data_IF_538647104425
#
_entry.id   IF_538647104425
#
_cell.length_a   1.000
_cell.length_b   1.000
_cell.length_c   1.000
_cell.angle_alpha   90.00
_cell.angle_beta   90.00
_cell.angle_gamma   90.00
#
_symmetry.space_group_name_H-M   'P 1'
#
loop_
_entity.id
_entity.type
_entity.pdbx_description
1 polymer ?
#
# COMPACT_ATOMS: atom_id res chain seq x y z
N UNK A 1 -15.05 -14.45 24.89
CA UNK A 1 -13.74 -14.65 24.12
C UNK A 1 -12.59 -13.86 25.22
N UNK A 2 -11.30 -14.70 25.12
CA UNK A 2 -9.87 -14.33 25.73
C UNK A 2 -9.16 -13.71 25.40
N UNK A 3 -9.37 -12.66 26.29
CA UNK A 3 -8.63 -11.42 25.87
C UNK A 3 -6.94 -11.84 24.85
N UNK A 4 -6.65 -11.18 24.10
CA UNK A 4 -5.23 -11.25 23.95
C UNK A 4 -4.38 -9.89 23.23
N UNK A 5 -3.24 -9.82 23.41
CA UNK A 5 -2.69 -8.76 23.02
C UNK A 5 -2.28 -9.23 21.20
N UNK A 6 -2.05 -8.09 20.79
CA UNK A 6 -1.91 -8.73 19.65
C UNK A 6 -0.69 -7.52 18.81
N UNK A 7 0.36 -8.01 17.92
CA UNK A 7 1.33 -7.05 17.49
C UNK A 7 0.41 -7.23 16.10
N UNK A 8 0.60 -6.79 15.60
CA UNK A 8 0.74 -5.90 14.08
C UNK A 8 1.85 -5.62 13.56
N UNK A 9 2.01 -6.59 12.67
CA UNK A 9 3.58 -6.07 11.83
C UNK A 9 3.45 -5.65 10.39
N UNK A 10 3.96 -4.43 9.95
CA UNK A 10 3.75 -3.83 8.53
C UNK A 10 5.19 -3.17 8.45
N UNK A 11 6.10 -2.76 7.34
CA UNK A 11 7.06 -1.94 6.64
C UNK A 11 7.06 -0.58 7.27
N UNK A 12 6.13 -0.05 7.40
CA UNK A 12 5.44 0.95 7.58
C UNK A 12 3.78 1.20 8.36
N UNK A 13 3.57 2.14 9.29
CA UNK A 13 2.63 2.48 9.64
C UNK A 13 1.96 3.60 9.64
N UNK A 14 0.79 3.85 10.10
CA UNK A 14 0.66 5.53 10.18
C UNK A 14 0.70 6.24 8.63
N UNK A 15 0.47 5.87 7.68
CA UNK A 15 0.80 6.21 6.53
C UNK A 15 -0.73 6.38 5.76
N UNK A 16 -0.36 6.97 4.69
CA UNK A 16 -1.91 7.13 3.44
C UNK A 16 -2.68 5.99 2.36
N UNK A 17 -1.17 5.09 2.76
CA UNK A 17 -1.13 3.51 1.57
C UNK A 17 -2.27 3.19 1.96
N UNK A 18 -2.94 2.02 0.92
CA UNK A 18 -4.02 1.34 1.28
C UNK A 18 -3.54 0.02 2.38
N UNK A 19 -2.44 -0.55 2.85
CA UNK A 19 -2.33 -1.54 3.88
C UNK A 19 -2.52 -0.70 5.09
N UNK A 20 -1.79 0.83 5.41
CA UNK A 20 -1.76 1.08 6.50
C UNK A 20 -3.18 1.67 6.87
N UNK A 21 -4.11 1.99 6.08
CA UNK A 21 -5.82 1.92 6.08
C UNK A 21 -6.48 0.85 6.54
N UNK A 22 -5.97 -0.22 6.22
CA UNK A 22 -7.15 -1.65 6.09
C UNK A 22 -6.16 -1.83 7.74
N UNK A 23 -5.15 -1.96 7.96
CA UNK A 23 -4.40 -2.09 9.40
C UNK A 23 -4.85 -1.16 10.50
N UNK A 24 -5.70 -0.12 9.90
CA UNK A 24 -6.07 0.64 10.89
C UNK A 24 -7.25 0.25 11.47
N UNK A 25 -8.63 -0.59 9.95
CA UNK A 25 -9.78 -1.03 10.10
C UNK A 25 -9.58 -2.17 11.23
N UNK A 26 -8.45 -3.19 11.15
CA UNK A 26 -8.38 -4.69 11.88
C UNK A 26 -8.08 -4.23 12.99
N UNK A 27 -7.68 -3.26 13.28
CA UNK A 27 -7.00 -2.85 14.59
C UNK A 27 -8.31 -2.33 15.86
N UNK A 28 -9.20 -1.53 14.92
CA UNK A 28 -9.81 -0.87 15.55
C UNK A 28 -11.46 -2.03 15.60
N UNK A 29 -10.97 -3.06 14.80
CA UNK A 29 -12.41 -4.41 14.89
C UNK A 29 -11.64 -5.10 16.03
N UNK A 30 -10.64 -5.43 16.53
CA UNK A 30 -9.83 -6.37 17.19
C UNK A 30 -10.20 -5.84 18.66
N UNK A 31 -9.55 -4.62 18.82
CA UNK A 31 -10.33 -3.53 20.16
C UNK A 31 -11.70 -3.81 20.54
N UNK A 32 -12.34 -3.18 19.54
CA UNK A 32 -13.94 -3.34 19.93
C UNK A 32 -13.89 -4.66 19.96
N UNK A 33 -13.77 -5.90 19.93
CA UNK A 33 -13.76 -7.25 20.44
C UNK A 33 -12.83 -7.41 21.75
N UNK A 34 -12.42 -6.42 22.00
CA UNK A 34 -11.79 -6.33 23.50
C UNK A 34 -10.65 -6.87 23.79
N UNK A 35 -9.66 -6.93 22.52
CA UNK A 35 -8.04 -7.22 22.64
C UNK A 35 -7.41 -6.11 22.61
N UNK A 36 -6.17 -6.39 23.02
CA UNK A 36 -5.03 -5.20 22.91
C UNK A 36 -4.25 -5.36 21.44
N UNK A 37 -3.91 -4.16 21.20
CA UNK A 37 -3.69 -3.80 19.76
C UNK A 37 -2.37 -3.25 19.82
N UNK A 38 -0.84 -3.57 19.53
CA UNK A 38 0.24 -2.95 19.32
C UNK A 38 0.66 -2.97 17.63
N UNK A 39 0.89 -1.64 17.45
CA UNK A 39 1.43 -1.17 15.60
C UNK A 39 2.79 -1.68 16.23
N UNK A 40 3.69 -2.36 14.91
CA UNK A 40 5.35 -2.47 15.09
C UNK A 40 5.36 -2.00 13.74
N UNK A 41 5.82 -1.11 12.95
CA UNK A 41 6.60 -0.37 12.24
C UNK A 41 7.69 0.07 11.70
N UNK A 42 8.70 0.11 11.00
CA UNK A 42 9.98 0.59 9.98
C UNK A 42 10.25 1.83 10.51
N UNK A 43 8.87 2.51 9.80
CA UNK A 43 8.48 3.89 10.11
C UNK A 43 6.76 3.62 10.22
N UNK A 44 7.09 4.70 10.95
CA UNK A 44 5.31 4.81 12.00
C UNK A 44 4.79 6.14 11.74
N UNK A 45 5.45 6.99 11.10
CA UNK A 45 4.47 8.23 10.43
C UNK A 45 4.10 8.95 11.65
N UNK A 46 2.50 9.54 12.27
CA UNK A 46 2.15 9.69 12.67
C UNK A 46 1.44 8.99 13.76
N UNK A 47 1.05 7.88 13.22
CA UNK A 47 0.66 6.75 14.80
C UNK A 47 1.54 6.35 15.79
N UNK A 48 0.99 6.21 16.65
CA UNK A 48 1.43 5.80 18.02
C UNK A 48 1.66 4.09 17.77
N UNK A 49 2.65 4.08 17.13
CA UNK A 49 3.24 2.75 17.03
C UNK A 49 4.65 2.16 17.53
N UNK A 50 5.27 0.92 17.51
CA UNK A 50 6.39 0.97 18.10
C UNK A 50 7.16 0.89 16.73
N UNK A 51 8.17 1.71 16.59
CA UNK A 51 9.81 2.03 15.40
C UNK A 51 10.57 1.06 15.77
N UNK A 52 10.61 0.31 14.95
CA UNK A 52 11.53 -0.38 14.61
C UNK A 52 12.57 -0.11 13.32
N UNK A 53 13.67 0.47 13.33
CA UNK A 53 13.65 1.36 12.03
C UNK A 53 14.37 0.39 10.98
N UNK A 54 14.55 -0.81 11.22
CA UNK A 54 15.63 -1.81 10.45
C UNK A 54 14.30 -2.76 9.54
N UNK A 55 13.19 -2.43 10.22
CA UNK A 55 11.73 -3.01 9.39
C UNK A 55 11.50 -2.19 8.15
N UNK A 56 12.12 -0.52 7.97
CA UNK A 56 11.89 0.02 7.17
C UNK A 56 12.05 -0.72 5.64
N UNK A 57 11.46 -0.57 4.58
CA UNK A 57 11.89 -1.44 3.25
C UNK A 57 12.66 0.02 2.18
N UNK A 58 12.79 1.16 2.95
CA UNK A 58 13.68 1.59 2.01
C UNK A 58 14.80 2.21 2.91
N UNK A 59 15.51 1.04 3.05
CA UNK A 59 16.67 1.57 3.96
C UNK A 59 17.59 1.00 3.07
N UNK A 60 18.75 1.31 2.58
CA UNK A 60 20.05 0.95 1.69
C UNK A 60 20.08 -0.38 1.77
N UNK A 61 20.54 -0.73 3.07
CA UNK A 61 20.35 -2.27 3.28
C UNK A 61 19.04 -3.40 2.98
N UNK A 62 18.20 -3.26 3.47
CA UNK A 62 16.73 -3.68 3.12
C UNK A 62 16.62 -3.80 1.16
N UNK A 63 16.96 -2.83 0.83
CA UNK A 63 17.08 -3.06 -0.31
C UNK A 63 17.54 -3.63 -1.02
N UNK A 64 19.05 -3.29 -0.57
CA UNK A 64 20.45 -4.39 -1.15
C UNK A 64 19.93 -5.93 -1.25
N UNK A 65 19.53 -6.21 -0.02
CA UNK A 65 18.73 -7.66 -0.04
C UNK A 65 17.70 -7.74 -0.42
N UNK A 66 16.52 -7.28 -0.77
CA UNK A 66 15.39 -7.09 -1.70
C UNK A 66 16.23 -7.51 -3.25
N UNK A 67 16.79 -6.75 -3.51
CA UNK A 67 17.28 -7.06 -4.81
C UNK A 67 18.50 -8.27 -5.06
N UNK A 68 18.88 -8.00 -3.97
CA UNK A 68 20.08 -9.91 -4.20
C UNK A 68 18.82 -10.75 -3.89
N UNK A 69 17.85 -10.40 -3.25
CA UNK A 69 16.72 -11.92 -2.76
C UNK A 69 15.84 -12.47 -4.41
N UNK A 70 15.39 -11.22 -5.28
CA UNK A 70 14.47 -11.20 -5.97
C UNK A 70 14.94 -10.63 -7.47
N UNK A 71 15.75 -10.00 -7.94
CA UNK A 71 16.45 -9.72 -8.94
C UNK A 71 17.68 -10.12 -9.25
N UNK A 72 18.89 -9.61 -8.68
CA UNK A 72 20.58 -10.12 -9.04
C UNK A 72 21.22 -10.28 -8.15
N UNK A 73 22.39 -10.82 -8.11
CA UNK A 73 23.50 -10.96 -6.81
C UNK A 73 24.65 -9.64 -7.30
N UNK A 74 24.38 -9.08 -8.00
CA UNK A 74 25.52 -8.23 -8.65
C UNK A 74 26.17 -7.31 -7.33
N UNK A 75 25.78 -6.63 -6.80
CA UNK A 75 26.06 -5.82 -5.02
C UNK A 75 26.85 -6.55 -4.30
N UNK A 76 27.01 -7.85 -4.49
CA UNK A 76 27.23 -9.23 -3.89
C UNK A 76 28.62 -10.06 -4.69
N UNK A 77 28.87 -9.14 -6.01
CA UNK A 77 29.70 -10.19 -7.20
C UNK A 77 29.30 -11.37 -7.66
N UNK A 78 28.17 -11.34 -6.98
CA UNK A 78 27.84 -12.97 -7.19
C UNK A 78 27.71 -13.94 -6.58
N UNK A 79 28.65 -13.71 -5.17
CA UNK A 79 28.88 -14.69 -3.71
C UNK A 79 27.28 -14.54 -3.16
N UNK A 80 26.92 -15.53 -3.32
CA UNK A 80 25.89 -15.92 -2.66
C UNK A 80 25.93 -16.37 -0.59
N UNK A 81 26.93 -16.58 -0.24
CA UNK A 81 27.75 -16.56 1.42
C UNK A 81 27.69 -15.34 1.49
N UNK A 82 28.09 -14.49 1.04
CA UNK A 82 28.38 -12.65 1.17
C UNK A 82 27.09 -12.06 1.74
N UNK A 83 25.91 -12.65 0.58
CA UNK A 83 24.00 -12.02 0.59
C UNK A 83 23.89 -13.32 2.06
N UNK A 84 24.11 -14.03 1.78
CA UNK A 84 24.00 -15.07 3.07
C UNK A 84 24.31 -14.48 4.54
N UNK A 85 25.01 -14.55 4.66
CA UNK A 85 25.64 -13.69 5.67
C UNK A 85 25.02 -12.46 5.81
N UNK A 86 25.25 -11.52 5.59
CA UNK A 86 24.50 -10.36 5.87
C UNK A 86 22.68 -10.01 5.57
N UNK A 87 22.43 -10.97 4.78
CA UNK A 87 20.77 -11.74 5.20
C UNK A 87 20.52 -12.00 6.46
N UNK A 88 21.27 -13.00 7.29
CA UNK A 88 21.02 -14.21 8.63
C UNK A 88 21.85 -13.00 9.78
N UNK A 89 22.86 -11.85 9.41
CA UNK A 89 23.06 -10.87 10.66
C UNK A 89 21.55 -9.97 10.52
N UNK A 90 21.51 -9.40 9.58
CA UNK A 90 20.16 -8.42 9.71
C UNK A 90 18.95 -9.44 9.93
N UNK A 91 18.89 -10.72 10.00
CA UNK A 91 17.68 -11.22 11.14
C UNK A 91 17.58 -11.52 12.01
N UNK A 92 18.68 -12.13 12.75
CA UNK A 92 19.32 -11.67 13.86
C UNK A 92 18.85 -10.76 14.75
N UNK A 93 19.25 -9.57 14.65
CA UNK A 93 19.15 -8.34 14.75
C UNK A 93 17.71 -8.00 15.30
N UNK A 94 16.95 -8.06 14.11
CA UNK A 94 15.10 -7.91 13.66
C UNK A 94 14.61 -9.14 14.87
N UNK A 95 15.07 -10.04 15.16
CA UNK A 95 15.09 -11.22 15.83
C UNK A 95 14.76 -10.80 17.55
N UNK A 96 15.66 -10.32 17.60
CA UNK A 96 16.52 -10.04 19.06
C UNK A 96 15.40 -8.74 19.48
N UNK A 97 15.00 -7.50 18.26
CA UNK A 97 14.21 -6.48 18.60
C UNK A 97 12.91 -6.69 18.73
N UNK A 98 12.65 -7.71 17.94
CA UNK A 98 10.82 -8.11 17.89
C UNK A 98 10.85 -9.32 19.70
N UNK A 99 12.05 -9.86 19.38
CA UNK A 99 11.45 -10.83 20.91
C UNK A 99 11.44 -9.82 21.92
N UNK A 100 12.35 -8.87 22.16
CA UNK A 100 12.57 -8.21 23.42
C UNK A 100 11.21 -7.13 23.92
N UNK A 101 10.18 -6.10 22.80
CA UNK A 101 9.16 -5.86 22.62
C UNK A 101 7.79 -6.84 22.62
N UNK A 102 8.19 -7.68 22.24
CA UNK A 102 7.04 -8.79 22.54
C UNK A 102 6.98 -9.10 23.91
N UNK A 103 8.25 -9.52 24.41
CA UNK A 103 8.26 -9.98 25.86
C UNK A 103 7.73 -8.62 26.88
N UNK A 104 8.20 -7.15 26.88
CA UNK A 104 7.68 -6.01 27.26
C UNK A 104 6.29 -5.96 27.22
N UNK A 105 5.58 -5.82 25.80
CA UNK A 105 3.96 -5.55 25.68
C UNK A 105 3.11 -7.07 26.13
N UNK A 106 4.01 -7.92 26.59
CA UNK A 106 2.83 -9.37 26.40
C UNK A 106 2.37 -9.84 25.06
N UNK A 107 3.02 -9.44 23.96
CA UNK A 107 2.50 -10.00 22.90
C UNK A 107 2.37 -11.74 22.73
N UNK A 108 0.67 -12.19 22.10
CA UNK A 108 0.38 -13.01 22.44
C UNK A 108 -0.32 -14.16 21.51
N UNK A 109 -0.21 -12.52 19.98
CA UNK A 109 -0.83 -13.52 19.08
C UNK A 109 -0.62 -12.39 17.73
N UNK A 110 -0.15 -13.07 16.53
CA UNK A 110 0.82 -12.16 15.50
C UNK A 110 0.03 -11.64 14.31
N UNK A 111 -0.21 -10.52 13.76
CA UNK A 111 -0.81 -10.76 12.88
C UNK A 111 0.19 -9.62 11.45
N UNK A 112 1.13 -10.33 10.89
CA UNK A 112 1.90 -9.51 9.88
C UNK A 112 1.29 -9.14 8.89
N UNK A 113 1.00 -7.97 8.34
CA UNK A 113 0.32 -7.73 7.51
C UNK A 113 1.72 -7.39 5.83
N UNK A 114 0.79 -8.19 5.08
CA UNK A 114 1.95 -8.29 3.42
C UNK A 114 3.80 -8.78 3.71
N UNK A 115 4.21 -8.85 5.02
CA UNK A 115 5.42 -9.42 5.32
C UNK A 115 5.65 -10.57 5.24
N UNK A 116 4.62 -11.59 5.08
CA UNK A 116 5.20 -13.26 4.94
C UNK A 116 4.64 -13.05 3.07
N UNK A 117 4.26 -12.36 2.40
CA UNK A 117 3.89 -12.14 1.02
C UNK A 117 4.63 -11.51 -0.20
N UNK A 118 4.67 -10.04 0.37
CA UNK A 118 5.15 -9.41 -0.31
C UNK A 118 7.14 -9.68 -0.15
N UNK A 119 7.18 -9.61 1.23
CA UNK A 119 8.55 -9.98 1.55
C UNK A 119 9.86 -8.43 0.88
N UNK A 120 9.26 -7.56 1.10
CA UNK A 120 9.98 -6.22 0.47
C UNK A 120 10.85 -5.60 1.50
N UNK A 121 11.32 -6.27 3.17
CA UNK A 121 12.25 -6.46 3.79
C UNK A 121 12.30 -8.31 4.03
N UNK A 122 13.41 -8.89 3.28
CA UNK A 122 13.40 -10.17 3.51
C UNK A 122 14.20 -10.80 4.85
N UNK A 123 14.59 -9.92 5.71
CA UNK A 123 15.05 -10.41 7.00
C UNK A 123 13.98 -10.19 7.60
N UNK A 124 12.83 -9.54 7.86
CA UNK A 124 11.72 -9.20 8.80
C UNK A 124 10.78 -10.69 8.51
N UNK A 125 10.48 -10.77 7.51
CA UNK A 125 9.84 -12.00 7.03
C UNK A 125 10.55 -13.30 7.90
N UNK A 126 11.88 -13.16 7.77
CA UNK A 126 12.33 -14.63 8.38
C UNK A 126 12.38 -14.16 9.68
N UNK A 127 12.63 -13.19 10.68
CA UNK A 127 12.87 -12.81 11.64
C UNK A 127 11.58 -13.37 12.31
N UNK A 128 10.14 -13.08 11.73
CA UNK A 128 8.59 -12.86 12.55
C UNK A 128 8.22 -14.39 12.74
N UNK A 129 8.90 -15.17 11.47
CA UNK A 129 8.74 -16.81 11.37
C UNK A 129 9.57 -17.45 12.46
N UNK A 130 10.87 -16.73 12.51
CA UNK A 130 11.55 -17.60 13.70
C UNK A 130 10.88 -17.29 15.34
N UNK A 131 10.54 -16.33 15.62
CA UNK A 131 10.05 -15.61 16.57
C UNK A 131 8.67 -16.49 16.61
N UNK A 132 7.65 -16.62 15.88
CA UNK A 132 6.43 -17.13 16.06
C UNK A 132 6.80 -18.99 16.00
N UNK A 133 7.62 -19.50 15.90
CA UNK A 133 8.15 -20.61 15.95
C UNK A 133 8.80 -21.25 17.10
N UNK A 134 9.84 -20.18 17.46
CA UNK A 134 10.43 -20.05 18.47
C UNK A 134 9.69 -19.93 19.90
N UNK A 135 8.56 -19.29 20.13
CA UNK A 135 8.28 -18.39 21.35
C UNK A 135 6.55 -19.33 20.88
N UNK A 136 6.15 -19.83 19.67
CA UNK A 136 5.00 -20.65 19.87
C UNK A 136 3.63 -19.87 20.09
N UNK A 137 3.83 -18.78 19.32
CA UNK A 137 3.13 -17.61 19.40
C UNK A 137 2.36 -17.83 18.09
N UNK A 138 0.62 -17.55 18.18
CA UNK A 138 -0.21 -18.07 16.91
C UNK A 138 -0.11 -16.91 16.05
N UNK A 139 -0.09 -17.07 14.98
CA UNK A 139 -0.06 -15.57 13.97
C UNK A 139 -1.82 -15.96 12.79
N UNK A 140 -1.96 -14.80 12.06
CA UNK A 140 -2.76 -14.78 10.99
C UNK A 140 -2.13 -13.51 9.97
N UNK A 141 -1.80 -14.43 9.21
CA UNK A 141 -0.98 -13.29 8.14
C UNK A 141 -1.92 -12.87 7.42
N UNK A 142 -2.23 -11.58 7.08
CA UNK A 142 -3.10 -10.70 6.34
C UNK A 142 -1.98 -10.57 4.79
N UNK A 143 -2.92 -10.61 3.77
CA UNK A 143 -2.25 -10.60 2.63
C UNK A 143 -2.62 -10.07 1.70
N UNK A 144 -2.57 -8.77 1.12
CA UNK A 144 -2.52 -8.20 -0.01
C UNK A 144 -2.46 -8.47 -1.44
N UNK A 145 -1.12 -8.71 -1.48
CA UNK A 145 -0.52 -8.98 -2.89
C UNK A 145 0.99 -10.29 -2.25
N UNK A 146 1.34 -10.70 -3.31
CA UNK A 146 2.31 -11.92 -3.28
C UNK A 146 3.26 -11.40 -4.20
N UNK A 147 4.73 -11.77 -3.61
CA UNK A 147 5.74 -11.55 -4.35
C UNK A 147 6.06 -12.05 -5.93
N UNK A 148 5.58 -13.22 -6.14
CA UNK A 148 5.03 -13.75 -7.62
C UNK A 148 4.04 -12.85 -8.48
N UNK A 149 3.50 -11.56 -8.08
CA UNK A 149 2.49 -11.15 -8.82
C UNK A 149 3.15 -9.65 -9.60
N UNK A 150 4.76 -9.35 -9.30
CA UNK A 150 5.38 -8.45 -9.66
C UNK A 150 5.42 -8.44 -11.58
N UNK A 151 5.25 -7.48 -12.20
CA UNK A 151 4.51 -7.47 -13.45
C UNK A 151 6.33 -7.92 -14.14
N UNK A 152 7.63 -7.41 -13.53
CA UNK A 152 8.75 -7.45 -13.77
C UNK A 152 9.09 -8.61 -13.73
N UNK A 153 9.05 -9.33 -13.34
CA UNK A 153 8.66 -10.82 -13.03
C UNK A 153 9.46 -10.97 -11.72
N UNK A 154 9.78 -12.11 -10.96
CA UNK A 154 10.71 -12.65 -10.06
C UNK A 154 11.61 -13.70 -10.62
N UNK A 155 13.03 -13.50 -10.19
CA UNK A 155 13.93 -14.49 -9.89
C UNK A 155 14.45 -14.49 -8.76
N UNK A 156 14.34 -15.60 -8.16
CA UNK A 156 14.66 -16.05 -6.80
C UNK A 156 16.41 -16.65 -6.86
N UNK A 157 17.17 -15.69 -6.71
CA UNK A 157 18.56 -15.45 -6.97
C UNK A 157 19.26 -16.45 -7.22
N UNK A 158 19.17 -17.44 -6.03
CA UNK A 158 20.22 -18.03 -5.39
C UNK A 158 19.34 -19.08 -4.43
N UNK A 159 19.97 -20.17 -4.29
CA UNK A 159 19.83 -21.17 -3.13
C UNK A 159 19.18 -20.68 -2.01
N UNK A 160 19.94 -19.58 -1.27
CA UNK A 160 19.61 -18.27 -0.33
C UNK A 160 17.93 -18.06 -0.60
N UNK A 161 17.82 -17.28 -1.33
CA UNK A 161 16.89 -16.80 -2.02
C UNK A 161 15.51 -17.95 -1.81
N UNK A 162 15.91 -18.80 -2.67
CA UNK A 162 14.78 -20.31 -2.66
C UNK A 162 14.36 -20.56 -1.62
N UNK A 163 15.03 -21.54 -0.81
CA UNK A 163 15.31 -21.89 0.98
C UNK A 163 14.46 -20.32 1.32
N UNK A 164 14.35 -19.48 1.66
CA UNK A 164 13.79 -18.33 2.21
C UNK A 164 12.52 -18.20 1.54
N UNK A 165 12.30 -17.65 0.56
CA UNK A 165 11.01 -17.87 -0.04
C UNK A 165 9.69 -19.26 0.01
N UNK A 166 10.80 -20.36 -0.02
CA UNK A 166 9.86 -21.75 0.40
C UNK A 166 9.49 -21.72 2.10
N UNK A 167 10.55 -21.56 2.33
CA UNK A 167 10.16 -21.81 4.39
C UNK A 167 9.06 -20.38 4.98
N UNK A 168 9.45 -19.39 4.49
CA UNK A 168 8.92 -18.35 5.38
C UNK A 168 8.07 -17.51 4.66
N UNK A 169 7.99 -17.73 3.51
CA UNK A 169 7.33 -16.32 2.45
C UNK A 169 6.43 -16.97 1.75
N UNK A 170 5.17 -17.70 2.14
CA UNK A 170 4.48 -17.64 3.24
C UNK A 170 4.67 -18.62 4.38
N UNK A 171 5.11 -18.88 5.50
CA UNK A 171 5.12 -20.05 6.30
C UNK A 171 4.19 -20.94 6.16
N UNK A 172 4.78 -22.45 5.40
CA UNK A 172 2.93 -23.19 5.86
C UNK A 172 3.53 -23.81 7.48
N UNK A 173 2.65 -23.56 8.28
CA UNK A 173 2.82 -23.66 9.95
C UNK A 173 1.80 -24.07 10.52
N UNK A 174 1.49 -24.95 11.58
CA UNK A 174 0.27 -25.06 12.31
C UNK A 174 0.03 -23.75 12.85
N UNK A 175 0.71 -22.74 13.30
CA UNK A 175 0.84 -21.59 13.91
C UNK A 175 0.22 -20.53 13.27
N UNK A 176 0.41 -20.54 11.72
CA UNK A 176 0.42 -19.63 10.87
C UNK A 176 -0.80 -19.91 9.78
N UNK A 177 -2.31 -19.16 10.06
CA UNK A 177 -3.41 -18.99 9.11
C UNK A 177 -2.96 -17.93 8.42
N UNK A 178 -3.68 -17.94 7.35
CA UNK A 178 -3.25 -17.05 6.27
C UNK A 178 -4.87 -15.96 5.63
N UNK A 179 -5.25 -15.15 5.45
CA UNK A 179 -5.78 -13.94 4.78
C UNK A 179 -5.62 -13.77 4.05
N UNK A 180 -6.15 -13.25 2.95
CA UNK A 180 -6.26 -12.64 1.52
C UNK A 180 -7.16 -12.14 1.15
N UNK A 181 -6.77 -10.59 0.54
CA UNK A 181 -8.22 -9.82 0.01
C UNK A 181 -9.01 -10.71 -1.14
N UNK A 182 -8.67 -11.10 -1.87
CA UNK A 182 -9.59 -11.68 -3.14
C UNK A 182 -9.31 -13.32 -3.26
N UNK A 183 -10.27 -13.60 -3.89
CA UNK A 183 -10.43 -15.40 -4.27
C UNK A 183 -9.39 -15.63 -5.11
N UNK A 184 -8.41 -14.79 -6.36
CA UNK A 184 -7.33 -14.98 -6.98
C UNK A 184 -6.14 -15.45 -6.32
N UNK A 185 -5.73 -14.36 -5.24
CA UNK A 185 -4.66 -14.73 -4.53
C UNK A 185 -5.11 -15.84 -3.82
N UNK A 186 -5.97 -16.20 -2.91
CA UNK A 186 -6.46 -17.15 -2.09
C UNK A 186 -6.02 -18.77 -3.04
N UNK A 187 -6.78 -18.85 -4.40
CA UNK A 187 -6.27 -19.94 -5.09
C UNK A 187 -5.06 -19.64 -5.55
N UNK A 188 -4.06 -18.82 -5.74
CA UNK A 188 -2.97 -18.75 -5.96
C UNK A 188 -1.59 -19.32 -5.04
N UNK A 189 -2.66 -18.71 -4.00
CA UNK A 189 -1.70 -19.16 -2.89
C UNK A 189 -1.94 -20.92 -2.55
N UNK A 190 -3.44 -21.32 -2.57
CA UNK A 190 -3.02 -22.89 -2.75
C UNK A 190 -2.40 -23.57 -3.85
N UNK A 191 -2.64 -23.42 -5.06
CA UNK A 191 -1.76 -23.99 -6.01
C UNK A 191 -0.52 -23.69 -5.74
N UNK A 192 0.18 -22.69 -5.55
CA UNK A 192 1.92 -22.54 -5.12
C UNK A 192 2.10 -22.90 -4.28
N UNK A 193 1.67 -23.40 -3.12
CA UNK A 193 2.41 -23.27 -1.88
C UNK A 193 1.34 -24.05 -0.98
N UNK A 194 0.65 -24.74 -1.53
CA UNK A 194 -0.21 -25.57 -0.77
C UNK A 194 -0.94 -25.62 0.87
N UNK A 195 -1.22 -23.81 0.58
CA UNK A 195 -1.87 -23.09 1.93
C UNK A 195 -2.85 -22.54 2.01
N UNK A 196 -3.87 -22.84 2.18
CA UNK A 196 -5.82 -22.59 2.52
C UNK A 196 -5.28 -21.44 3.36
N UNK A 197 -6.49 -20.44 3.10
CA UNK A 197 -6.70 -18.99 2.98
C UNK A 197 -7.55 -19.08 3.08
N UNK A 198 -8.27 -17.78 4.28
CA UNK A 198 -10.13 -17.43 4.39
C UNK A 198 -9.67 -16.23 3.12
N UNK A 199 -10.81 -15.91 3.13
CA UNK A 199 -11.10 -14.79 1.82
C UNK A 199 -11.59 -13.22 2.90
N UNK A 200 -10.89 -12.27 2.79
CA UNK A 200 -11.41 -11.39 4.04
C UNK A 200 -10.86 -9.89 2.74
N UNK A 201 -12.33 -9.22 2.09
CA UNK A 201 -12.14 -8.32 1.06
C UNK A 201 -11.68 -7.02 1.74
N UNK A 202 -11.01 -5.94 1.01
CA UNK A 202 -10.83 -4.86 1.80
C UNK A 202 -12.48 -4.07 1.96
N UNK A 203 -12.85 -3.17 3.01
CA UNK A 203 -14.41 -2.69 2.97
C UNK A 203 -14.53 -1.21 3.10
N UNK A 204 -15.53 -0.92 2.89
CA UNK A 204 -16.16 0.27 3.27
C UNK A 204 -17.18 0.27 4.07
N UNK A 205 -17.20 1.46 4.94
CA UNK A 205 -18.24 1.12 6.06
C UNK A 205 -19.37 2.22 5.56
N UNK A 206 -20.16 1.67 4.79
CA UNK A 206 -21.60 1.90 4.00
C UNK A 206 -22.17 2.78 5.41
N UNK A 207 -22.49 2.56 6.50
CA UNK A 207 -23.10 3.08 7.73
C UNK A 207 -22.77 4.45 8.12
N UNK A 208 -21.86 4.76 7.54
CA UNK A 208 -21.25 6.41 8.20
C UNK A 208 -21.92 7.31 7.06
N UNK A 209 -21.98 8.49 7.57
CA UNK A 209 -22.80 9.42 6.61
C UNK A 209 -22.05 9.72 5.39
N UNK A 210 -22.89 9.92 4.43
CA UNK A 210 -21.96 10.24 3.40
C UNK A 210 -21.29 11.44 4.00
N UNK A 211 -19.54 12.06 3.66
CA UNK A 211 -19.31 12.83 3.37
C UNK A 211 -20.42 14.14 2.41
N UNK A 212 -20.39 15.09 3.34
CA UNK A 212 -20.46 16.35 2.62
C UNK A 212 -20.15 17.62 2.76
N UNK A 213 -19.83 18.30 1.72
CA UNK A 213 -19.20 19.83 2.02
C UNK A 213 -19.55 20.56 3.15
N UNK A 214 -18.50 21.07 3.81
CA UNK A 214 -18.21 21.56 4.79
C UNK A 214 -17.48 22.88 4.85
N UNK A 215 -16.89 23.85 5.74
CA UNK A 215 -16.17 24.85 5.71
C UNK A 215 -14.85 24.43 5.47
N UNK A 216 -14.46 23.28 5.58
CA UNK A 216 -13.17 22.92 5.44
C UNK A 216 -12.96 22.21 4.03
N UNK A 217 -13.85 22.11 3.42
CA UNK A 217 -13.61 21.03 1.57
C UNK A 217 -14.74 22.01 0.67
N UNK A 218 -15.44 22.85 0.81
CA UNK A 218 -16.20 23.65 -0.01
C UNK A 218 -15.44 24.47 -1.00
N UNK A 219 -14.21 24.94 -0.25
CA UNK A 219 -13.18 25.61 -1.45
C UNK A 219 -12.55 25.08 -2.55
N UNK A 220 -12.02 23.37 -2.46
CA UNK A 220 -11.69 22.69 -2.98
C UNK A 220 -11.18 23.05 -4.43
N UNK A 221 -12.86 23.24 -4.92
CA UNK A 221 -12.92 23.64 -6.51
C UNK A 221 -12.23 25.23 -6.41
N UNK A 222 -12.55 26.26 -6.06
CA UNK A 222 -12.25 27.18 -6.69
C UNK A 222 -10.54 27.12 -6.46
N UNK A 223 -10.04 26.71 -5.31
CA UNK A 223 -8.79 26.60 -5.02
C UNK A 223 -7.60 25.88 -5.59
N UNK A 224 -8.12 24.76 -6.47
CA UNK A 224 -7.38 24.14 -7.88
C UNK A 224 -8.11 24.84 -8.89
N UNK A 225 -8.88 26.05 -9.33
CA UNK A 225 -9.44 26.63 -10.33
C UNK A 225 -9.94 26.22 -10.60
N UNK A 226 -10.75 25.13 -10.51
CA UNK A 226 -12.34 24.56 -10.95
C UNK A 226 -13.38 25.41 -11.00
N UNK A 227 -14.54 25.85 -12.08
CA UNK A 227 -15.43 26.19 -12.01
C UNK A 227 -16.45 25.12 -11.31
N UNK A 228 -17.76 26.00 -11.03
CA UNK A 228 -18.55 25.09 -10.47
C UNK A 228 -19.62 24.24 -11.43
N UNK A 229 -19.91 24.64 -12.97
CA UNK A 229 -20.20 23.95 -14.26
C UNK A 229 -18.90 22.63 -14.29
N UNK A 230 -17.64 22.83 -14.16
CA UNK A 230 -16.47 21.82 -14.55
C UNK A 230 -16.47 20.38 -14.55
N UNK A 231 -16.36 19.48 -15.29
CA UNK A 231 -16.52 18.11 -15.17
C UNK A 231 -15.09 18.25 -14.14
N UNK A 232 -15.30 17.19 -13.14
CA UNK A 232 -13.65 17.17 -12.18
C UNK A 232 -13.97 15.52 -12.26
N UNK A 233 -12.58 14.93 -13.39
CA UNK A 233 -12.04 13.56 -13.59
C UNK A 233 -11.06 13.27 -12.93
N UNK A 234 -11.55 12.68 -11.14
CA UNK A 234 -10.19 12.12 -10.43
C UNK A 234 -9.41 10.85 -10.57
N UNK A 235 -8.24 11.27 -10.36
CA UNK A 235 -7.38 10.25 -10.27
C UNK A 235 -6.37 10.11 -8.73
N UNK A 236 -7.73 10.18 -7.89
CA UNK A 236 -6.95 9.54 -6.37
C UNK A 236 -5.96 8.61 -6.34
N UNK A 237 -5.18 8.09 -6.76
CA UNK A 237 -3.94 6.96 -6.86
C UNK A 237 -2.33 7.52 -7.11
N UNK A 238 -1.60 6.48 -6.38
CA UNK A 238 0.15 6.56 -6.82
C UNK A 238 -0.12 6.82 -7.96
N UNK A 239 1.56 7.92 -8.74
CA UNK A 239 1.30 7.63 -10.06
C UNK A 239 2.08 6.75 -10.48
N UNK A 240 2.03 5.72 -10.83
CA UNK A 240 2.98 4.25 -11.06
C UNK A 240 2.06 3.83 -12.44
N UNK A 241 3.36 3.06 -12.83
CA UNK A 241 2.89 2.41 -14.17
C UNK A 241 1.65 1.62 -14.13
N UNK A 242 1.70 0.68 -12.91
CA UNK A 242 0.68 -0.63 -13.08
C UNK A 242 -0.73 0.33 -13.06
N UNK A 243 -0.85 1.34 -12.21
CA UNK A 243 -2.52 2.40 -12.21
C UNK A 243 -2.99 2.80 -13.92
N UNK A 244 -2.38 2.76 -14.86
CA UNK A 244 -2.59 2.59 -16.41
C UNK A 244 -3.58 3.70 -16.23
N UNK A 245 -2.69 5.28 -15.83
CA UNK A 245 -3.19 6.78 -15.67
C UNK A 245 -3.43 7.21 -17.14
N UNK A 246 -2.47 6.53 -18.12
CA UNK A 246 -2.46 6.79 -19.74
C UNK A 246 -3.92 6.79 -20.04
N UNK A 247 -4.75 5.87 -19.46
CA UNK A 247 -6.24 5.37 -19.96
C UNK A 247 -7.24 5.99 -19.24
N UNK A 248 -7.01 6.99 -18.38
CA UNK A 248 -7.91 7.69 -17.91
C UNK A 248 -7.31 9.30 -18.80
N UNK A 249 -6.22 9.19 -19.33
CA UNK A 249 -5.85 10.46 -20.13
C UNK A 249 -6.97 10.45 -21.60
N UNK A 250 -6.53 9.28 -21.95
CA UNK A 250 -7.52 8.54 -23.08
C UNK A 250 -9.01 9.03 -23.37
N UNK A 251 -9.19 8.13 -21.93
CA UNK A 251 -11.15 8.41 -21.40
C UNK A 251 -11.43 10.27 -21.29
N UNK A 252 -10.50 10.72 -20.88
CA UNK A 252 -11.07 12.47 -20.90
C UNK A 252 -11.28 13.07 -22.25
N UNK A 253 -9.84 12.89 -23.06
CA UNK A 253 -9.94 12.98 -24.58
C UNK A 253 -10.94 12.41 -25.06
N UNK A 254 -11.16 11.63 -25.04
CA UNK A 254 -12.34 11.02 -26.12
C UNK A 254 -14.13 11.15 -24.89
N UNK A 255 -13.84 11.66 -23.96
CA UNK A 255 -15.11 12.44 -23.36
C UNK A 255 -15.47 14.28 -23.96
N UNK A 256 -14.04 14.73 -24.29
CA UNK A 256 -14.20 15.89 -24.66
C UNK A 256 -14.27 16.14 -26.03
N UNK A 257 -14.48 15.27 -26.83
CA UNK A 257 -15.28 15.32 -28.42
C UNK A 257 -16.28 16.19 -28.53
N UNK A 258 -16.50 17.20 -29.74
CA UNK A 258 -17.86 17.27 -29.73
C UNK A 258 -19.08 17.22 -29.80
N UNK A 259 -18.81 15.76 -29.88
CA UNK A 259 -20.28 14.57 -30.16
C UNK A 259 -20.60 14.55 -28.66
N UNK A 260 -19.86 14.04 -27.57
CA UNK A 260 -19.67 13.80 -26.28
C UNK A 260 -20.27 14.98 -25.36
N UNK A 261 -19.09 16.48 -25.71
CA UNK A 261 -19.49 17.85 -25.47
C UNK A 261 -21.21 18.09 -25.44
N UNK A 262 -21.31 18.08 -26.63
CA UNK A 262 -23.11 18.05 -27.22
C UNK A 262 -23.94 17.24 -26.65
N UNK A 263 -24.00 15.88 -26.34
CA UNK A 263 -24.71 15.42 -25.26
C UNK A 263 -24.49 15.84 -24.05
N UNK A 264 -23.53 15.68 -23.66
CA UNK A 264 -23.66 16.90 -21.72
C UNK A 264 -24.24 17.94 -22.23
N UNK A 265 -23.87 18.87 -22.89
CA UNK A 265 -24.44 20.19 -22.87
C UNK A 265 -26.46 19.66 -23.02
N UNK A 266 -26.42 18.79 -23.62
CA UNK A 266 -28.19 18.96 -23.78
C UNK A 266 -28.75 17.79 -22.56
N UNK A 267 -27.88 17.54 -21.58
CA UNK A 267 -28.53 17.25 -20.30
C UNK A 267 -27.48 17.14 -19.04
N UNK A 268 -28.45 18.06 -18.05
CA UNK A 268 -27.86 18.74 -16.88
C UNK A 268 -26.82 17.42 -16.20
N UNK A 269 -25.86 17.50 -15.43
CA UNK A 269 -24.71 16.33 -14.95
C UNK A 269 -25.89 15.82 -14.11
N UNK A 270 -25.55 14.76 -12.92
CA UNK A 270 -26.12 14.07 -12.36
C UNK A 270 -26.72 14.41 -11.56
N UNK A 271 -26.29 15.49 -10.79
CA UNK A 271 -26.19 16.53 -9.26
C UNK A 271 -26.94 18.01 -9.68
N UNK A 272 -27.30 17.75 -11.22
CA UNK A 272 -28.55 19.30 -11.82
C UNK A 272 -27.71 20.64 -12.06
N UNK A 273 -26.00 20.39 -12.20
CA UNK A 273 -25.47 21.46 -12.84
C UNK A 273 -25.45 21.39 -14.01
N UNK A 274 -25.57 22.52 -14.82
CA UNK A 274 -25.33 22.66 -15.72
C UNK A 274 -24.21 22.44 -17.16
N UNK A 275 -24.15 21.99 -17.94
CA UNK A 275 -22.73 21.75 -18.61
C UNK A 275 -22.86 22.54 -20.29
N UNK A 276 -21.92 23.90 -20.53
CA UNK A 276 -22.34 24.75 -21.38
C UNK A 276 -20.96 25.09 -21.98
N UNK A 277 -20.94 26.07 -22.84
CA UNK A 277 -19.63 25.91 -24.13
C UNK A 277 -18.58 26.72 -22.78
N UNK A 278 -18.93 27.10 -21.56
CA UNK A 278 -17.62 27.30 -20.52
C UNK A 278 -17.18 26.72 -20.00
N UNK A 279 -17.87 25.80 -19.43
CA UNK A 279 -17.66 24.65 -19.12
C UNK A 279 -16.48 23.55 -19.48
N UNK A 280 -15.33 23.40 -18.77
CA UNK A 280 -14.64 22.09 -18.96
C UNK A 280 -14.61 20.75 -18.70
N UNK A 281 -13.96 19.79 -19.13
CA UNK A 281 -13.52 18.36 -18.40
C UNK A 281 -12.15 18.36 -18.06
N UNK A 282 -11.98 18.33 -16.50
CA UNK A 282 -10.23 18.89 -16.51
C UNK A 282 -9.95 17.26 -15.66
N UNK A 283 -8.99 16.48 -16.00
CA UNK A 283 -8.36 15.32 -15.14
C UNK A 283 -7.60 16.19 -14.13
N UNK A 284 -7.51 15.68 -13.09
CA UNK A 284 -7.31 16.02 -11.24
C UNK A 284 -6.31 15.07 -10.70
N UNK A 285 -5.03 14.96 -10.99
CA UNK A 285 -4.08 14.22 -10.60
C UNK A 285 -3.91 14.95 -8.73
N UNK A 286 -4.42 13.46 -8.18
CA UNK A 286 -4.19 13.90 -6.92
C UNK A 286 -3.25 12.88 -6.33
N UNK A 287 -2.67 11.95 -6.96
CA UNK A 287 -1.60 10.97 -6.41
C UNK A 287 0.02 11.35 -6.28
N UNK A 288 0.65 10.97 -5.32
CA UNK A 288 2.33 11.70 -5.18
C UNK A 288 3.19 10.78 -6.17
N UNK A 289 4.29 11.49 -6.81
CA UNK A 289 5.41 10.80 -7.87
C UNK A 289 6.46 10.30 -7.41
N UNK A 290 6.72 10.17 -6.12
CA UNK A 290 7.81 10.05 -5.79
C UNK A 290 8.30 8.35 -5.89
N UNK A 291 7.56 7.27 -6.33
CA UNK A 291 7.53 6.03 -6.55
C UNK A 291 8.19 6.01 -8.07
N UNK A 292 8.22 7.05 -8.84
CA UNK A 292 8.88 6.61 -10.45
C UNK A 292 9.65 6.84 -10.93
N UNK A 293 10.52 5.79 -10.26
CA UNK A 293 12.22 5.19 -10.87
C UNK A 293 12.08 4.98 -12.83
N UNK A 294 10.89 5.49 -13.15
CA UNK A 294 11.13 4.57 -14.90
C UNK A 294 10.60 5.81 -15.70
N UNK A 295 10.53 6.95 -14.85
CA UNK A 295 10.35 8.02 -15.92
C UNK A 295 9.07 8.34 -16.45
N UNK A 296 7.99 7.27 -15.97
CA UNK A 296 6.67 7.64 -15.91
C UNK A 296 6.39 8.79 -16.45
N UNK A 297 6.34 9.52 -15.16
CA UNK A 297 5.35 10.73 -15.02
C UNK A 297 6.05 11.84 -16.21
N UNK A 298 7.17 11.45 -16.65
CA UNK A 298 7.50 12.16 -18.29
C UNK A 298 6.68 12.21 -19.08
N UNK A 299 6.58 10.45 -19.30
CA UNK A 299 5.63 10.02 -20.68
C UNK A 299 3.90 10.54 -20.69
N UNK A 300 3.82 10.57 -19.21
CA UNK A 300 2.30 11.36 -18.75
C UNK A 300 2.24 12.62 -19.33
N UNK A 301 3.11 13.40 -19.16
CA UNK A 301 3.34 14.74 -19.24
C UNK A 301 3.24 15.41 -20.60
N UNK A 302 4.03 14.34 -21.50
CA UNK A 302 4.30 14.35 -22.75
C UNK A 302 2.72 13.80 -24.06
N UNK A 303 2.04 12.96 -23.38
CA UNK A 303 0.71 12.44 -23.52
C UNK A 303 -0.24 13.38 -23.47
N UNK A 304 -0.08 14.33 -22.34
CA UNK A 304 -1.09 15.14 -21.79
C UNK A 304 -1.13 16.25 -23.07
N UNK A 305 -0.23 16.96 -23.34
CA UNK A 305 0.86 17.56 -23.93
C UNK A 305 -0.01 17.08 -25.51
N UNK A 306 0.57 15.81 -25.87
CA UNK A 306 -0.08 15.78 -27.54
C UNK A 306 -1.65 15.39 -27.72
N UNK A 307 -2.54 15.40 -26.57
CA UNK A 307 -3.85 15.30 -26.67
C UNK A 307 -4.81 16.73 -26.22
N UNK A 308 -3.61 17.65 -25.59
CA UNK A 308 -4.69 18.67 -25.35
C UNK A 308 -5.63 18.80 -24.09
N UNK A 309 -5.68 17.78 -22.79
CA UNK A 309 -6.47 17.49 -22.12
C UNK A 309 -6.27 19.22 -21.30
N UNK A 310 -7.20 19.13 -20.30
CA UNK A 310 -7.20 20.14 -19.45
C UNK A 310 -6.65 19.41 -17.72
N UNK A 311 -5.46 19.64 -17.28
CA UNK A 311 -4.87 18.78 -16.34
C UNK A 311 -4.79 20.07 -15.07
N UNK A 312 -5.03 18.90 -14.25
CA UNK A 312 -4.59 19.66 -12.35
C UNK A 312 -3.61 18.50 -11.66
N UNK A 313 -2.42 19.32 -11.24
CA UNK A 313 -1.90 18.05 -10.30
C UNK A 313 -1.72 18.76 -8.85
N UNK A 314 -2.40 18.19 -7.65
CA UNK A 314 -3.04 18.84 -6.86
C UNK A 314 -2.45 17.54 -5.66
N UNK A 315 -1.18 17.02 -5.77
CA UNK A 315 -0.71 15.79 -5.07
C UNK A 315 0.01 16.78 -3.71
N UNK A 316 0.52 18.26 -3.50
CA UNK A 316 0.87 19.11 -2.69
C UNK A 316 -0.58 19.49 -1.74
N UNK A 317 -1.71 19.49 -1.96
CA UNK A 317 -2.76 19.89 -1.68
C UNK A 317 -3.44 18.70 -0.50
N UNK A 318 -3.22 17.73 -1.26
CA UNK A 318 -4.21 16.73 -0.16
C UNK A 318 -3.40 15.70 0.07
N UNK A 319 -3.71 14.98 1.60
CA UNK A 319 -3.13 14.09 2.12
C UNK A 319 -4.41 13.22 2.94
N UNK A 320 -3.89 12.05 3.39
CA UNK A 320 -5.08 11.13 4.47
C UNK A 320 -6.18 12.17 5.12
N UNK A 321 -5.43 13.15 5.96
CA UNK A 321 -6.20 13.59 7.13
C UNK A 321 -5.91 15.00 6.72
N UNK A 322 -6.92 15.74 6.85
CA UNK A 322 -7.46 17.18 6.82
C UNK A 322 -5.85 18.24 7.71
N UNK A 323 -5.33 18.98 7.36
CA UNK A 323 -4.35 19.78 8.33
C UNK A 323 -3.99 20.56 7.34
N UNK A 324 -2.80 21.17 7.88
CA UNK A 324 -1.79 22.28 7.43
C UNK A 324 -0.31 21.90 6.85
N UNK A 325 0.63 21.94 6.01
CA UNK A 325 1.85 21.66 5.76
C UNK A 325 2.42 23.19 4.89
N UNK A 326 3.01 23.83 5.80
CA UNK A 326 3.43 24.82 5.43
C UNK A 326 3.31 26.05 5.42
N UNK A 327 2.18 26.35 6.19
CA UNK A 327 1.15 26.75 6.16
C UNK A 327 0.14 26.71 5.20
N UNK A 328 0.03 26.05 4.33
CA UNK A 328 -0.57 25.71 2.94
C UNK A 328 -2.11 24.59 3.68
N UNK A 329 -3.14 25.07 3.74
CA UNK A 329 -3.90 24.11 3.96
C UNK A 329 -4.26 22.62 2.89
N UNK A 330 -4.44 21.68 3.53
CA UNK A 330 -4.45 20.66 3.56
C UNK A 330 -6.02 19.21 3.08
N UNK A 331 -6.07 18.87 2.02
CA UNK A 331 -7.39 18.32 1.90
C UNK A 331 -7.31 17.24 2.07
N UNK A 332 -8.55 16.35 2.74
CA UNK A 332 -8.72 14.82 2.57
C UNK A 332 -9.71 14.02 1.72
#
# INVERSE_FOLDING_TARGET
MTKKTIGFFHYQVGRTDGVSLELAKWRQVFEEMGHTAYLFGGDVGASDGILIPEMFHHTPLAEKLYRATYQSLDEYQGDEGDYRRELFQQTDLLESKFKAHILEKGIDFLIPQNVWSVAANPPVGMALARIMRRMKIPALAHNHDFYWERRDGVALTCKTAIDLAFRDLPPRHPLARHAVINSLGQRQLLERRGIEAAVVPNVFDFNEAPWQPDDYNRDLRQRIGLKENDIFVLQATRIVTRKGIELAIDFVQALNTPERRAQLKAKSLYDGRLFDDDSRIVFVLAGYAQDDDTGYVDRLKQKIAQTGIDVIFIADMVDGERGTRSGSKIYS
#
